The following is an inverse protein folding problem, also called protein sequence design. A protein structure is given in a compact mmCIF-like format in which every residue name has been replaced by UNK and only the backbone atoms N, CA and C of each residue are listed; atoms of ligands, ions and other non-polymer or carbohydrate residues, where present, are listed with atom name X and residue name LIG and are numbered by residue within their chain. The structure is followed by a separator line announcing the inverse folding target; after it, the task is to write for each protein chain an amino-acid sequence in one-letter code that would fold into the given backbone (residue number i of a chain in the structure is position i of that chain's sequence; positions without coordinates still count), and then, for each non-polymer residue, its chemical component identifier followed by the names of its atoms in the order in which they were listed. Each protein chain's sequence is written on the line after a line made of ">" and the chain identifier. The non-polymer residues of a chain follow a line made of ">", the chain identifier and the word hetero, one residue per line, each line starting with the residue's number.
data_IF_774459523051
#
_entry.id   IF_774459523051
#
_cell.length_a   1.000
_cell.length_b   1.000
_cell.length_c   1.000
_cell.angle_alpha   90.00
_cell.angle_beta   90.00
_cell.angle_gamma   90.00
#
_symmetry.space_group_name_H-M   'P 1'
#
loop_
_entity.id
_entity.type
_entity.pdbx_description
1 polymer ?
#
# COMPACT_ATOMS: atom_id res chain seq x y z
N UNK A 1 -33.49 -10.92 21.36
CA UNK A 1 -33.04 -11.76 20.89
C UNK A 1 -31.83 -11.50 20.01
N UNK A 2 -30.97 -10.95 20.56
CA UNK A 2 -29.76 -11.78 20.85
C UNK A 2 -28.64 -11.61 19.75
N UNK A 3 -27.75 -10.73 20.06
CA UNK A 3 -26.89 -10.59 19.38
C UNK A 3 -25.76 -11.44 19.19
N UNK A 4 -25.37 -11.79 18.17
CA UNK A 4 -24.52 -12.69 17.67
C UNK A 4 -23.30 -12.49 18.40
N UNK A 5 -22.80 -12.94 19.15
CA UNK A 5 -21.28 -13.17 19.54
C UNK A 5 -20.03 -13.66 18.39
N UNK A 6 -19.23 -13.72 17.98
CA UNK A 6 -18.26 -14.66 17.43
C UNK A 6 -18.39 -14.96 15.95
N UNK A 7 -18.27 -13.87 14.95
CA UNK A 7 -17.86 -13.83 14.01
C UNK A 7 -16.32 -13.86 14.28
N UNK A 8 -15.91 -15.45 14.39
CA UNK A 8 -14.39 -15.51 14.49
C UNK A 8 -13.52 -15.39 13.23
N UNK A 9 -12.71 -14.60 13.16
CA UNK A 9 -11.69 -13.87 12.67
C UNK A 9 -10.86 -14.92 12.03
N UNK A 10 -10.47 -15.10 10.10
CA UNK A 10 -9.84 -15.82 9.80
C UNK A 10 -8.58 -16.07 10.51
N UNK A 11 -8.55 -17.43 10.07
CA UNK A 11 -6.93 -18.06 10.71
C UNK A 11 -6.13 -18.80 9.92
N UNK A 12 -4.81 -18.57 9.90
CA UNK A 12 -3.98 -19.42 8.56
C UNK A 12 -2.93 -20.07 9.61
N UNK A 13 -2.57 -21.45 9.09
CA UNK A 13 -1.34 -21.99 10.16
C UNK A 13 -0.30 -22.28 8.75
N UNK A 14 0.31 -22.27 9.24
CA UNK A 14 2.11 -22.24 8.56
C UNK A 14 2.60 -23.27 9.35
N UNK A 15 3.03 -24.33 8.33
CA UNK A 15 3.99 -25.64 9.00
C UNK A 15 4.72 -26.05 7.93
N UNK A 16 5.71 -27.10 8.28
CA UNK A 16 6.50 -27.47 7.43
C UNK A 16 6.82 -28.91 7.90
N UNK A 17 6.66 -29.99 6.89
CA UNK A 17 6.48 -31.35 7.02
C UNK A 17 7.63 -32.03 6.28
N UNK A 18 7.80 -32.37 6.90
CA UNK A 18 9.49 -34.19 5.85
C UNK A 18 8.47 -34.62 5.68
N UNK A 19 8.53 -34.97 4.43
CA UNK A 19 8.08 -36.24 3.31
C UNK A 19 8.10 -37.33 3.72
N UNK A 20 7.15 -37.97 3.99
CA UNK A 20 7.23 -39.81 3.97
C UNK A 20 5.56 -39.82 3.81
N UNK A 21 5.32 -41.36 3.22
CA UNK A 21 4.47 -42.36 2.95
C UNK A 21 3.33 -42.19 4.16
N UNK A 22 1.93 -41.88 4.08
CA UNK A 22 1.11 -41.60 4.99
C UNK A 22 1.22 -40.43 6.10
N UNK A 23 2.49 -39.40 5.66
CA UNK A 23 2.45 -38.26 6.98
C UNK A 23 1.21 -37.40 6.83
N UNK A 24 0.87 -36.79 5.59
CA UNK A 24 -0.20 -35.69 5.71
C UNK A 24 -1.20 -36.11 5.82
N UNK A 25 -1.72 -37.56 5.74
CA UNK A 25 -3.16 -38.06 6.37
C UNK A 25 -2.82 -37.72 7.90
N UNK A 26 -1.48 -38.23 8.49
CA UNK A 26 -0.84 -38.30 10.35
C UNK A 26 -1.65 -36.41 10.05
N UNK A 27 -1.05 -35.38 9.85
CA UNK A 27 -1.32 -34.43 10.01
C UNK A 27 -2.75 -33.86 9.81
N UNK A 28 -3.42 -33.80 8.67
CA UNK A 28 -4.88 -34.21 8.69
C UNK A 28 -5.71 -34.37 9.88
N UNK A 29 -5.52 -35.69 10.31
CA UNK A 29 -6.02 -36.30 11.16
C UNK A 29 -5.85 -35.22 12.72
N UNK A 30 -5.29 -34.68 13.28
CA UNK A 30 -5.11 -33.63 14.12
C UNK A 30 -6.12 -32.56 14.31
N UNK A 31 -6.46 -31.92 12.68
CA UNK A 31 -7.36 -30.68 12.73
C UNK A 31 -8.47 -31.70 12.83
N UNK A 32 -8.93 -32.78 12.69
CA UNK A 32 -10.06 -33.69 12.47
C UNK A 32 -10.27 -33.71 13.55
N UNK A 33 -9.29 -33.89 14.93
CA UNK A 33 -9.45 -34.55 16.25
C UNK A 33 -10.21 -33.04 16.65
N UNK A 34 -9.55 -32.28 16.67
CA UNK A 34 -10.19 -30.62 16.81
C UNK A 34 -11.56 -30.18 16.47
N UNK A 35 -12.26 -30.85 15.55
CA UNK A 35 -13.64 -30.75 15.24
C UNK A 35 -12.91 -29.33 14.41
N UNK A 36 -11.84 -29.02 13.56
CA UNK A 36 -11.92 -28.23 12.82
C UNK A 36 -11.86 -28.32 11.59
N UNK A 37 -12.22 -27.60 10.56
CA UNK A 37 -13.34 -27.31 9.29
C UNK A 37 -11.62 -26.40 8.63
N UNK A 38 -11.20 -27.25 7.52
CA UNK A 38 -10.20 -26.24 6.71
C UNK A 38 -10.86 -26.10 5.42
N UNK A 39 -10.62 -24.50 5.21
CA UNK A 39 -10.75 -23.65 3.70
C UNK A 39 -10.15 -24.08 3.20
N UNK A 40 -8.66 -23.82 2.77
CA UNK A 40 -8.07 -24.29 2.27
C UNK A 40 -6.45 -24.68 2.74
N UNK A 41 -6.31 -25.42 2.21
CA UNK A 41 -4.80 -26.57 2.13
C UNK A 41 -3.77 -26.50 0.62
N UNK A 42 -2.56 -25.76 0.71
CA UNK A 42 -1.55 -25.93 -0.01
C UNK A 42 -0.52 -25.69 0.25
N UNK A 43 0.02 -26.69 -0.45
CA UNK A 43 1.87 -27.17 0.02
C UNK A 43 2.52 -26.37 -1.43
N UNK A 44 3.83 -26.16 -1.15
CA UNK A 44 4.84 -25.75 -1.75
C UNK A 44 6.00 -27.06 -1.31
N UNK A 45 7.17 -26.88 -2.55
CA UNK A 45 8.24 -27.46 -2.14
C UNK A 45 8.98 -26.86 -1.79
N UNK A 46 9.70 -27.45 -0.22
CA UNK A 46 10.43 -26.43 0.74
C UNK A 46 11.77 -26.93 0.01
N UNK A 47 12.98 -26.75 0.91
CA UNK A 47 14.23 -27.36 0.87
C UNK A 47 14.48 -29.05 1.13
N UNK A 48 15.21 -30.11 0.57
CA UNK A 48 15.21 -31.77 0.84
C UNK A 48 14.35 -32.68 1.20
N UNK A 49 13.15 -32.21 0.71
CA UNK A 49 11.79 -33.33 0.70
C UNK A 49 11.64 -33.13 1.90
N UNK A 50 11.23 -31.44 2.66
CA UNK A 50 10.00 -30.94 2.96
C UNK A 50 9.23 -30.44 2.10
N UNK A 51 8.22 -30.14 2.75
CA UNK A 51 7.03 -29.18 2.08
C UNK A 51 6.28 -28.28 3.32
N UNK A 52 6.02 -27.25 2.45
CA UNK A 52 5.79 -25.88 3.85
C UNK A 52 3.88 -26.09 3.50
N UNK A 53 3.28 -26.32 4.05
CA UNK A 53 2.20 -26.30 4.37
C UNK A 53 1.54 -24.88 4.89
N UNK A 54 0.65 -24.44 4.08
CA UNK A 54 -0.38 -23.45 4.51
C UNK A 54 -1.87 -23.54 4.49
N UNK A 55 -2.30 -23.35 5.49
CA UNK A 55 -4.33 -24.12 6.26
C UNK A 55 -4.61 -22.87 6.26
N UNK A 56 -5.64 -22.49 5.88
CA UNK A 56 -6.65 -21.86 6.09
C UNK A 56 -8.13 -22.60 6.45
N UNK A 57 -8.30 -21.38 8.21
CA UNK A 57 -9.25 -22.24 8.53
C UNK A 57 -10.63 -21.53 8.40
N UNK A 58 -11.66 -22.04 8.63
CA UNK A 58 -12.82 -22.07 9.47
C UNK A 58 -12.83 -21.05 10.64
N UNK A 59 -13.57 -20.01 10.62
CA UNK A 59 -13.95 -19.64 12.35
C UNK A 59 -14.15 -20.68 13.02
N UNK A 60 -13.02 -20.44 14.30
CA UNK A 60 -12.59 -21.73 14.89
C UNK A 60 -12.39 -21.16 16.43
N UNK A 61 -13.26 -21.69 17.67
CA UNK A 61 -12.81 -21.25 19.12
C UNK A 61 -10.89 -21.49 19.68
N UNK A 62 -10.08 -20.47 19.93
CA UNK A 62 -9.16 -19.91 20.55
C UNK A 62 -8.76 -21.38 20.92
N UNK A 63 -9.60 -21.89 21.91
CA UNK A 63 -8.58 -23.09 22.66
C UNK A 63 -8.58 -24.34 21.51
N UNK A 64 -9.70 -24.50 20.42
CA UNK A 64 -9.37 -25.88 19.79
C UNK A 64 -8.42 -25.61 18.96
N UNK A 65 -7.63 -24.20 18.34
CA UNK A 65 -6.78 -23.89 17.65
C UNK A 65 -5.87 -24.09 18.62
N UNK A 66 -5.44 -23.70 19.17
CA UNK A 66 -4.42 -23.99 20.36
C UNK A 66 -4.18 -25.38 20.63
N UNK A 67 -5.27 -26.19 20.62
CA UNK A 67 -5.28 -27.64 20.85
C UNK A 67 -4.68 -28.35 19.27
N UNK A 68 -4.96 -27.58 18.33
CA UNK A 68 -4.59 -27.88 17.22
C UNK A 68 -3.08 -28.04 16.72
N UNK A 69 -2.56 -26.39 16.97
CA UNK A 69 -1.34 -26.22 17.23
C UNK A 69 -0.27 -27.38 18.01
N UNK A 70 -0.70 -27.50 18.77
CA UNK A 70 0.08 -28.17 20.28
C UNK A 70 0.20 -29.91 19.54
N UNK A 71 -1.20 -30.36 19.36
CA UNK A 71 -1.38 -31.82 18.02
C UNK A 71 -0.39 -31.58 16.98
N UNK A 72 0.06 -30.56 16.21
CA UNK A 72 1.02 -30.39 15.07
C UNK A 72 2.39 -30.60 15.56
N UNK A 73 2.25 -29.35 16.54
CA UNK A 73 3.84 -29.45 17.24
C UNK A 73 4.24 -30.52 18.12
N UNK A 74 3.27 -31.87 18.59
CA UNK A 74 4.16 -32.73 18.62
C UNK A 74 4.34 -34.38 17.80
N UNK A 75 3.82 -33.70 16.16
CA UNK A 75 4.13 -34.44 15.34
C UNK A 75 5.45 -34.61 14.55
N UNK A 76 6.40 -35.65 15.00
CA UNK A 76 7.59 -35.61 14.77
C UNK A 76 7.97 -35.60 13.10
N UNK A 77 7.47 -35.39 12.21
CA UNK A 77 7.87 -35.09 10.88
C UNK A 77 7.20 -33.45 10.83
N UNK A 78 6.73 -32.71 11.43
CA UNK A 78 6.25 -30.97 11.71
C UNK A 78 6.84 -30.03 12.19
N UNK A 79 7.91 -29.00 11.67
CA UNK A 79 8.33 -27.94 12.28
C UNK A 79 7.81 -26.59 11.76
N UNK A 80 8.51 -25.64 12.25
CA UNK A 80 8.40 -24.48 12.12
C UNK A 80 6.82 -24.01 12.02
N UNK A 81 5.91 -24.83 13.12
CA UNK A 81 4.32 -24.33 13.31
C UNK A 81 3.99 -22.61 14.01
N UNK A 82 3.84 -21.95 12.70
CA UNK A 82 3.06 -20.38 13.03
C UNK A 82 1.23 -20.71 13.13
N UNK A 83 0.99 -19.11 13.64
CA UNK A 83 -0.89 -19.29 13.32
C UNK A 83 -0.69 -17.45 13.30
N UNK A 84 -1.35 -17.44 12.33
CA UNK A 84 -2.12 -16.23 11.23
C UNK A 84 -2.53 -15.51 11.63
N UNK A 85 -3.37 -14.58 12.21
CA UNK A 85 -4.18 -13.68 12.87
C UNK A 85 -4.63 -12.93 12.11
N UNK A 86 -5.70 -11.78 12.06
CA UNK A 86 -5.94 -10.63 12.15
C UNK A 86 -5.76 -9.85 12.79
N UNK A 87 -6.51 -10.55 14.28
CA UNK A 87 -6.31 -10.05 15.44
C UNK A 87 -4.87 -10.25 16.13
N UNK A 88 -4.26 -8.88 16.75
CA UNK A 88 -2.93 -8.92 17.68
C UNK A 88 -3.47 -10.02 19.19
N UNK A 89 -3.71 -10.78 18.85
CA UNK A 89 -3.98 -11.69 20.19
C UNK A 89 -2.28 -12.14 21.07
N UNK A 90 -2.59 -11.62 22.51
CA UNK A 90 -1.64 -11.63 23.18
C UNK A 90 -0.56 -13.23 23.53
N UNK A 91 -0.91 -13.62 22.67
CA UNK A 91 -0.28 -15.18 22.66
C UNK A 91 1.08 -15.38 22.11
N UNK A 92 1.70 -15.88 22.34
CA UNK A 92 3.31 -15.04 22.52
C UNK A 92 3.51 -15.63 21.43
N UNK A 93 2.85 -16.65 20.47
CA UNK A 93 3.57 -17.40 19.14
C UNK A 93 2.45 -17.42 17.92
N UNK A 94 1.50 -16.05 17.90
CA UNK A 94 0.74 -15.45 17.00
C UNK A 94 1.68 -14.30 15.90
N UNK A 95 1.82 -14.71 14.26
CA UNK A 95 2.19 -13.87 13.34
C UNK A 95 0.94 -12.75 12.52
N UNK A 96 1.09 -11.76 12.70
CA UNK A 96 -0.31 -10.73 12.39
C UNK A 96 -0.09 -11.60 10.77
N UNK A 97 -1.64 -11.99 10.64
CA UNK A 97 -1.82 -12.09 9.06
C UNK A 97 -1.23 -11.15 7.75
N UNK A 98 -0.47 -11.58 6.91
CA UNK A 98 -0.47 -10.81 5.46
C UNK A 98 -0.46 -12.12 4.40
N UNK A 99 -1.08 -11.36 3.43
CA UNK A 99 -1.28 -11.73 1.91
C UNK A 99 -0.27 -12.23 1.40
N UNK A 100 -0.37 -13.36 0.96
CA UNK A 100 0.71 -14.51 0.72
C UNK A 100 0.73 -14.53 -0.83
N UNK A 101 0.03 -13.93 -1.68
CA UNK A 101 -0.27 -14.08 -2.94
C UNK A 101 -0.87 -12.50 -3.04
N UNK A 102 -0.56 -12.16 -4.65
CA UNK A 102 -1.03 -10.89 -5.53
C UNK A 102 -2.41 -10.74 -5.11
N UNK A 103 -3.28 -12.26 -5.14
CA UNK A 103 -4.62 -12.34 -5.24
C UNK A 103 -5.33 -12.25 -3.78
N UNK A 104 -4.67 -12.38 -2.88
CA UNK A 104 -5.11 -12.08 -1.45
C UNK A 104 -5.26 -10.52 -1.48
N UNK A 105 -4.80 -9.73 -2.13
CA UNK A 105 -5.53 -8.49 -2.21
C UNK A 105 -6.33 -8.29 -2.20
N UNK A 106 -7.21 -8.88 -3.16
CA UNK A 106 -8.63 -8.59 -3.18
C UNK A 106 -9.60 -8.91 -1.88
N UNK A 107 -9.09 -9.15 -0.96
CA UNK A 107 -9.65 -8.84 0.19
C UNK A 107 -9.57 -7.41 1.05
N UNK A 108 -8.60 -6.66 0.48
CA UNK A 108 -8.80 -5.11 1.26
C UNK A 108 -9.52 -4.34 -0.03
N UNK A 109 -10.70 -4.61 -0.65
CA UNK A 109 -11.13 -3.69 -1.56
C UNK A 109 -12.62 -3.24 -1.09
N UNK A 110 -13.04 -3.83 0.19
CA UNK A 110 -14.23 -3.24 1.16
C UNK A 110 -13.33 -2.34 2.64
N UNK A 111 -12.24 -2.66 3.17
CA UNK A 111 -11.56 -2.68 3.96
C UNK A 111 -11.31 -0.93 3.96
N UNK A 112 -12.29 0.27 3.77
CA UNK A 112 -11.86 1.12 3.79
C UNK A 112 -12.06 2.21 5.34
N UNK A 113 -10.96 2.91 5.27
CA UNK A 113 -11.30 3.59 6.90
C UNK A 113 -11.94 4.76 6.24
N UNK A 114 -11.45 5.67 5.27
CA UNK A 114 -11.59 7.34 5.16
C UNK A 114 -11.66 7.42 3.72
N UNK A 115 -11.99 8.55 3.25
CA UNK A 115 -11.82 9.40 2.01
C UNK A 115 -12.37 8.48 1.28
N UNK A 116 -13.55 7.50 1.20
CA UNK A 116 -14.41 6.78 -0.04
C UNK A 116 -15.78 7.62 -0.43
N UNK A 117 -16.38 6.63 -0.43
CA UNK A 117 -18.01 7.36 -0.37
C UNK A 117 -18.40 8.77 0.22
N UNK A 118 -18.06 8.43 1.33
CA UNK A 118 -18.37 9.03 2.73
C UNK A 118 -17.67 10.41 2.78
N UNK A 119 -17.73 11.68 3.01
CA UNK A 119 -16.93 12.76 3.33
C UNK A 119 -17.43 13.26 3.70
N UNK A 120 -16.52 13.94 4.85
CA UNK A 120 -16.16 14.66 5.70
C UNK A 120 -17.29 15.96 5.62
N UNK A 121 -17.78 16.98 6.88
CA UNK A 121 -18.63 17.81 6.27
C UNK A 121 -17.98 19.12 6.17
N UNK A 122 -16.81 19.30 6.53
CA UNK A 122 -15.62 20.41 5.73
C UNK A 122 -15.22 20.07 4.15
N UNK A 123 -15.34 18.97 3.80
CA UNK A 123 -15.01 18.22 2.13
C UNK A 123 -15.89 19.29 1.41
N UNK A 124 -15.04 19.98 0.61
CA UNK A 124 -15.60 20.94 -0.54
C UNK A 124 -17.12 20.02 -1.33
N UNK A 125 -17.21 19.13 -1.30
CA UNK A 125 -18.13 18.38 -2.25
C UNK A 125 -19.07 17.91 -1.43
N UNK A 126 -18.85 18.16 0.23
CA UNK A 126 -19.81 17.77 1.01
C UNK A 126 -21.93 17.55 0.88
N UNK A 127 -21.81 19.06 0.39
CA UNK A 127 -23.08 19.13 0.11
C UNK A 127 -23.58 19.44 -1.57
N UNK A 128 -22.27 18.82 -2.43
CA UNK A 128 -22.94 18.48 -3.75
C UNK A 128 -23.20 17.21 -4.05
N UNK A 129 -24.80 17.31 -4.20
CA UNK A 129 -25.12 16.02 -5.10
C UNK A 129 -24.23 15.28 -6.03
N UNK A 130 -23.87 15.81 -6.84
CA UNK A 130 -23.31 15.46 -8.14
C UNK A 130 -21.80 15.07 -7.63
N UNK A 131 -21.09 15.41 -6.85
CA UNK A 131 -19.47 15.15 -6.76
C UNK A 131 -19.70 13.86 -6.17
N UNK A 132 -20.83 13.44 -5.36
CA UNK A 132 -21.21 12.17 -4.30
C UNK A 132 -21.36 11.40 -4.85
N UNK A 133 -22.59 11.21 -5.76
CA UNK A 133 -23.00 10.35 -6.92
C UNK A 133 -21.75 9.98 -7.74
N UNK A 134 -20.96 11.46 -8.23
CA UNK A 134 -19.95 10.70 -8.61
C UNK A 134 -19.10 9.59 -8.29
N UNK A 135 -18.91 9.99 -6.99
CA UNK A 135 -17.41 9.26 -6.07
C UNK A 135 -18.31 7.88 -5.50
N UNK A 136 -19.22 7.70 -5.49
CA UNK A 136 -20.10 6.51 -5.40
C UNK A 136 -20.02 5.55 -6.76
N UNK A 137 -20.23 6.33 -8.27
CA UNK A 137 -19.93 5.73 -9.11
C UNK A 137 -18.66 5.19 -9.69
N UNK A 138 -17.30 6.00 -9.27
CA UNK A 138 -16.06 5.71 -9.37
C UNK A 138 -15.28 4.52 -8.30
N UNK A 139 -15.86 4.56 -7.24
CA UNK A 139 -15.62 3.58 -6.01
C UNK A 139 -16.05 2.33 -6.36
N UNK A 140 -17.56 2.66 -7.11
CA UNK A 140 -17.60 1.28 -7.42
C UNK A 140 -16.83 0.34 -7.98
N UNK A 141 -16.20 0.89 -9.16
CA UNK A 141 -15.08 -0.25 -9.93
C UNK A 141 -14.23 -0.60 -9.19
N UNK A 142 -13.72 -0.23 -8.29
CA UNK A 142 -12.60 -0.08 -7.30
C UNK A 142 -13.70 -1.42 -6.77
N UNK A 143 -14.52 -1.64 -6.06
CA UNK A 143 -15.04 -2.46 -5.40
C UNK A 143 -15.68 -4.00 -6.00
N UNK A 144 -15.88 -3.44 -6.84
CA UNK A 144 -15.75 -4.80 -8.34
C UNK A 144 -14.36 -5.56 -8.35
N UNK A 145 -13.40 -4.72 -8.69
CA UNK A 145 -11.97 -5.62 -8.98
C UNK A 145 -11.56 -6.37 -8.61
N UNK A 146 -11.31 -7.41 -9.70
CA UNK A 146 -10.46 -8.45 -8.28
C UNK A 146 -9.02 -8.69 -9.48
N UNK A 147 -8.53 -9.58 -9.25
CA UNK A 147 -6.63 -9.56 -9.28
C UNK A 147 -6.85 -10.51 -10.98
N UNK A 148 -6.45 -10.05 -12.33
CA UNK A 148 -6.82 -10.47 -13.37
C UNK A 148 -7.96 -10.12 -14.40
N UNK A 149 -8.25 -9.37 -13.71
CA UNK A 149 -9.68 -8.73 -14.40
C UNK A 149 -9.04 -7.92 -15.15
N UNK A 150 -9.26 -7.05 -16.13
CA UNK A 150 -8.86 -5.56 -16.84
C UNK A 150 -8.80 -4.25 -15.87
N UNK A 151 -8.23 -3.52 -16.25
CA UNK A 151 -8.51 -2.22 -15.02
C UNK A 151 -9.76 -1.35 -15.15
N UNK A 152 -10.80 -0.80 -14.72
CA UNK A 152 -11.05 -0.27 -15.20
C UNK A 152 -11.33 0.98 -15.65
N UNK A 153 -11.69 1.55 -16.49
CA UNK A 153 -12.00 3.19 -17.28
C UNK A 153 -12.82 3.78 -16.53
N UNK A 154 -12.02 5.08 -16.10
CA UNK A 154 -13.29 6.10 -16.06
C UNK A 154 -13.50 6.87 -17.42
N UNK A 155 -14.85 7.49 -17.52
CA UNK A 155 -14.69 8.28 -18.46
C UNK A 155 -14.89 9.65 -17.60
N UNK A 156 -13.79 10.48 -17.78
CA UNK A 156 -14.18 11.93 -17.33
C UNK A 156 -14.75 12.38 -17.89
N UNK A 157 -15.28 13.38 -17.06
CA UNK A 157 -16.16 14.74 -17.30
C UNK A 157 -15.45 16.10 -17.97
N UNK A 158 -15.51 16.72 -18.67
CA UNK A 158 -15.35 18.03 -19.14
C UNK A 158 -14.32 18.82 -17.90
N UNK A 159 -15.20 19.00 -16.83
CA UNK A 159 -14.90 19.72 -15.75
C UNK A 159 -14.00 19.38 -14.86
N UNK A 160 -14.34 17.72 -14.83
CA UNK A 160 -12.76 16.89 -13.99
C UNK A 160 -11.23 17.14 -14.75
N UNK A 161 -11.71 16.89 -16.82
CA UNK A 161 -10.26 17.17 -17.41
C UNK A 161 -10.03 18.68 -17.27
N UNK A 162 -10.94 19.34 -17.01
CA UNK A 162 -10.32 20.73 -16.54
C UNK A 162 -9.65 21.25 -15.64
N UNK A 163 -10.45 20.42 -14.19
CA UNK A 163 -9.52 20.49 -12.90
C UNK A 163 -8.06 19.75 -12.77
N UNK A 164 -8.13 18.57 -13.64
CA UNK A 164 -6.63 18.02 -14.02
C UNK A 164 -5.42 18.80 -14.77
N UNK A 165 -6.23 19.76 -15.54
CA UNK A 165 -5.54 20.15 -16.89
C UNK A 165 -4.61 21.89 -15.74
N UNK A 166 -5.79 22.18 -15.27
CA UNK A 166 -5.32 23.37 -14.09
C UNK A 166 -4.09 23.00 -13.11
N UNK A 167 -4.28 21.93 -12.46
CA UNK A 167 -2.99 21.05 -11.56
C UNK A 167 -2.06 20.91 -12.51
N UNK A 168 -2.11 20.20 -13.42
CA UNK A 168 -0.73 20.10 -14.43
C UNK A 168 -0.19 21.40 -14.55
N UNK A 169 -1.23 22.54 -15.23
CA UNK A 169 -0.28 23.49 -14.94
C UNK A 169 0.65 24.69 -14.26
N UNK A 170 -0.27 24.53 -13.03
CA UNK A 170 0.99 24.95 -12.00
C UNK A 170 2.32 24.15 -11.96
N UNK A 171 1.91 22.89 -11.61
CA UNK A 171 2.93 22.03 -11.18
C UNK A 171 4.12 21.56 -12.22
N UNK A 172 3.77 21.09 -13.16
CA UNK A 172 4.89 21.13 -14.55
C UNK A 172 5.79 22.70 -14.40
N UNK A 173 5.36 23.53 -14.03
CA UNK A 173 6.06 24.86 -14.38
C UNK A 173 7.33 24.65 -13.33
N UNK A 174 7.08 24.24 -11.93
CA UNK A 174 7.98 23.91 -10.91
C UNK A 174 9.03 22.48 -10.82
N UNK A 175 8.77 21.76 -11.61
CA UNK A 175 9.63 20.35 -11.65
C UNK A 175 10.74 20.20 -12.15
N UNK A 176 10.82 21.17 -13.48
CA UNK A 176 12.24 21.38 -13.52
C UNK A 176 13.25 21.90 -12.71
N UNK A 177 13.20 22.76 -11.93
CA UNK A 177 13.50 23.16 -10.16
C UNK A 177 13.30 22.83 -9.35
N UNK A 178 12.70 22.35 -8.74
CA UNK A 178 12.10 21.43 -7.65
C UNK A 178 12.00 19.79 -7.50
N UNK A 179 11.46 19.03 -8.55
CA UNK A 179 11.58 17.94 -8.39
C UNK A 179 12.93 17.51 -8.83
N UNK A 180 12.83 16.24 -8.38
CA UNK A 180 14.53 15.38 -8.25
C UNK A 180 14.90 14.80 -9.68
N UNK A 181 15.73 14.35 -10.08
CA UNK A 181 16.02 13.81 -11.61
C UNK A 181 15.69 12.91 -12.34
N UNK A 182 15.15 12.09 -11.23
CA UNK A 182 14.10 10.91 -11.38
C UNK A 182 13.02 11.13 -12.49
N UNK A 183 12.30 11.68 -11.22
CA UNK A 183 11.36 12.60 -11.81
C UNK A 183 11.05 13.39 -13.53
N UNK A 184 11.94 14.22 -13.29
CA UNK A 184 12.11 14.74 -14.85
C UNK A 184 12.44 14.24 -15.50
N UNK A 185 13.06 13.02 -15.60
CA UNK A 185 13.50 11.76 -16.60
C UNK A 185 12.29 10.40 -16.71
N UNK A 186 11.32 10.85 -16.34
CA UNK A 186 10.22 9.82 -16.01
C UNK A 186 9.49 10.66 -16.66
N UNK A 187 8.79 11.64 -16.17
CA UNK A 187 7.68 12.72 -16.95
C UNK A 187 7.39 12.76 -18.44
N UNK A 188 8.23 13.07 -19.34
CA UNK A 188 8.17 13.13 -20.38
C UNK A 188 8.17 11.61 -21.44
N UNK A 189 8.32 10.07 -20.64
CA UNK A 189 8.24 9.33 -20.79
C UNK A 189 6.25 9.07 -20.57
N UNK A 190 5.99 9.47 -19.47
CA UNK A 190 4.25 9.05 -19.25
C UNK A 190 3.87 9.93 -20.03
N UNK A 191 4.38 11.57 -20.56
CA UNK A 191 3.41 12.07 -21.37
C UNK A 191 3.64 11.28 -23.12
N UNK A 192 4.43 10.68 -23.69
CA UNK A 192 4.67 10.03 -24.75
C UNK A 192 4.02 8.56 -24.36
N UNK A 193 3.41 7.95 -23.50
CA UNK A 193 3.19 6.61 -23.42
C UNK A 193 1.94 6.41 -22.57
N UNK A 194 1.60 7.39 -21.59
CA UNK A 194 0.69 6.96 -20.81
C UNK A 194 -0.68 8.52 -21.16
N UNK A 195 -0.50 9.12 -22.05
CA UNK A 195 -1.51 10.42 -22.18
C UNK A 195 -1.31 11.68 -21.16
N UNK A 196 -0.07 11.64 -20.47
CA UNK A 196 0.00 12.78 -19.57
C UNK A 196 0.29 14.06 -19.96
N UNK A 197 -0.58 15.38 -20.23
CA UNK A 197 -1.02 16.71 -20.03
C UNK A 197 -1.89 17.07 -19.83
N UNK A 198 -2.23 18.68 -20.21
CA UNK A 198 -3.48 19.17 -19.42
C UNK A 198 -4.52 18.80 -20.32
N UNK A 199 -4.63 18.41 -21.24
CA UNK A 199 -6.14 17.88 -21.89
C UNK A 199 -6.73 16.88 -21.84
N UNK A 200 -6.14 15.94 -20.81
CA UNK A 200 -6.90 14.48 -20.46
C UNK A 200 -6.10 14.41 -18.96
N UNK A 201 -7.25 13.74 -18.12
CA UNK A 201 -6.91 12.57 -17.04
C UNK A 201 -6.11 11.36 -17.74
N UNK A 202 -4.78 10.45 -17.30
CA UNK A 202 -4.66 9.67 -17.56
C UNK A 202 -5.79 8.68 -16.96
N UNK A 203 -5.68 7.42 -17.74
CA UNK A 203 -5.94 5.88 -17.18
C UNK A 203 -5.43 5.33 -16.72
N UNK A 204 -5.26 4.66 -15.51
CA UNK A 204 -4.55 3.67 -14.00
C UNK A 204 -4.46 2.56 -15.45
N UNK A 205 -5.13 1.85 -15.99
CA UNK A 205 -4.82 1.00 -16.84
C UNK A 205 -3.33 0.94 -17.66
N UNK A 206 -3.37 2.23 -18.79
CA UNK A 206 -2.15 2.24 -19.79
C UNK A 206 -0.86 2.43 -18.51
N UNK A 207 -1.41 3.22 -17.55
CA UNK A 207 0.14 3.61 -15.88
C UNK A 207 0.10 1.94 -15.24
N UNK A 208 -0.75 1.33 -15.03
CA UNK A 208 -0.18 -0.02 -14.42
C UNK A 208 0.60 -0.76 -15.60
N UNK A 209 0.28 -0.91 -16.98
CA UNK A 209 0.96 -1.41 -18.13
C UNK A 209 2.18 -0.51 -18.37
N UNK A 210 2.39 0.30 -18.47
CA UNK A 210 4.04 1.22 -18.62
C UNK A 210 4.69 0.48 -17.11
N UNK A 211 4.32 1.12 -15.71
CA UNK A 211 5.03 0.38 -14.97
C UNK A 211 5.09 -0.55 -15.02
N UNK A 212 4.85 -1.64 -15.02
CA UNK A 212 4.94 -3.50 -15.26
C UNK A 212 6.28 -3.37 -15.96
N UNK A 213 6.08 -2.47 -17.56
CA UNK A 213 7.16 -2.79 -18.14
C UNK A 213 8.43 -2.20 -17.78
N UNK A 214 8.61 -1.40 -17.15
CA UNK A 214 9.73 -0.32 -16.87
C UNK A 214 9.99 -1.62 -15.14
N UNK A 215 9.19 -1.49 -14.01
CA UNK A 215 9.70 -1.79 -12.75
C UNK A 215 9.16 -2.99 -12.56
N UNK A 216 8.34 -3.52 -13.07
CA UNK A 216 7.36 -4.74 -12.14
C UNK A 216 6.24 -4.02 -11.72
N UNK A 217 5.86 -2.72 -11.55
CA UNK A 217 4.93 -2.10 -10.48
C UNK A 217 3.41 -2.15 -11.18
N UNK A 218 2.57 -2.06 -10.77
CA UNK A 218 1.35 -2.38 -11.26
C UNK A 218 0.54 -1.49 -10.01
N UNK A 219 -0.63 -0.93 -10.57
CA UNK A 219 -1.97 -0.27 -10.22
C UNK A 219 -2.83 -0.83 -9.79
N UNK A 220 -3.83 -0.94 -8.74
CA UNK A 220 -4.85 -1.73 -8.52
C UNK A 220 -6.01 -0.25 -7.56
N UNK A 221 -7.09 -0.32 -8.44
CA UNK A 221 -8.43 0.90 -8.02
C UNK A 221 -8.30 0.52 -6.43
N UNK A 222 -8.29 1.29 -5.45
CA UNK A 222 -9.22 1.80 -4.47
C UNK A 222 -9.97 2.69 -3.88
N UNK A 223 -10.97 2.46 -3.12
CA UNK A 223 -12.27 2.98 -2.93
C UNK A 223 -11.60 4.39 -2.24
N UNK A 224 -10.84 4.53 -1.22
CA UNK A 224 -10.29 5.65 -0.49
C UNK A 224 -9.29 4.48 0.37
N UNK A 225 -8.94 5.58 1.65
CA UNK A 225 -7.55 4.92 2.21
C UNK A 225 -8.19 3.92 2.86
N UNK A 226 -7.00 3.32 3.22
CA UNK A 226 -6.87 1.47 3.52
C UNK A 226 -6.39 1.88 4.83
N UNK A 227 -6.16 0.37 5.79
CA UNK A 227 -5.01 0.66 6.93
C UNK A 227 -3.42 0.41 6.36
N UNK A 228 -2.34 1.29 7.30
CA UNK A 228 -1.28 1.65 6.79
C UNK A 228 -0.90 -0.08 6.72
N UNK A 229 -1.13 -0.81 7.43
CA UNK A 229 -1.00 -2.51 6.78
C UNK A 229 -1.23 -3.00 5.44
N UNK A 230 -2.66 -2.95 4.91
CA UNK A 230 -2.99 -3.20 3.91
C UNK A 230 -2.59 -2.72 2.56
N UNK A 231 -2.38 -1.01 3.21
CA UNK A 231 -1.93 -0.20 2.06
C UNK A 231 -0.18 -0.77 1.72
N UNK A 232 1.00 -1.27 2.51
CA UNK A 232 2.20 -1.39 2.96
C UNK A 232 2.33 -2.59 2.33
N UNK A 233 1.53 -3.70 3.13
CA UNK A 233 1.59 -5.16 2.48
C UNK A 233 1.58 -5.22 1.16
N UNK A 234 0.87 -4.40 0.13
CA UNK A 234 0.34 -4.43 -1.29
C UNK A 234 1.85 -3.70 -1.72
N UNK A 235 3.20 -3.36 -1.43
CA UNK A 235 4.46 -2.98 -1.73
C UNK A 235 5.06 -4.05 -1.52
N UNK A 236 4.91 -5.03 -0.78
CA UNK A 236 5.69 -6.23 -1.00
C UNK A 236 5.03 -7.17 -2.26
N UNK A 237 3.99 -6.85 -3.40
CA UNK A 237 3.76 -7.49 -4.22
C UNK A 237 4.20 -6.35 -5.60
N UNK A 238 4.50 -5.16 -5.49
CA UNK A 238 4.54 -4.23 -6.20
C UNK A 238 3.50 -4.06 -6.79
N UNK A 239 2.33 -3.40 -5.90
CA UNK A 239 1.13 -3.25 -6.13
C UNK A 239 0.48 -1.74 -5.39
N UNK A 240 0.69 -0.95 -5.89
CA UNK A 240 -0.26 0.35 -5.54
C UNK A 240 -1.67 0.26 -5.54
N UNK A 241 -1.73 0.91 -4.50
CA UNK A 241 -3.14 1.03 -4.76
C UNK A 241 -3.62 2.18 -5.09
N UNK A 242 -4.17 2.90 -6.15
CA UNK A 242 -4.41 4.35 -6.22
C UNK A 242 -5.94 4.49 -6.57
N UNK A 243 -6.38 5.76 -6.10
CA UNK A 243 -7.63 5.97 -6.16
C UNK A 243 -7.36 6.82 -8.04
N UNK A 244 -9.13 7.07 -8.52
CA UNK A 244 -9.24 6.99 -9.67
C UNK A 244 -10.43 8.75 -9.57
N UNK A 245 -11.01 9.42 -8.40
CA UNK A 245 -11.74 10.24 -8.35
C UNK A 245 -10.79 11.31 -8.12
N UNK A 246 -11.72 12.50 -8.59
CA UNK A 246 -10.32 13.51 -8.72
C UNK A 246 -10.95 14.79 -7.88
N UNK A 247 -10.26 15.72 -7.08
CA UNK A 247 -10.77 16.56 -6.34
C UNK A 247 -11.47 17.41 -6.86
N UNK A 248 -12.36 18.12 -5.62
CA UNK A 248 -13.54 19.01 -6.42
C UNK A 248 -13.13 20.08 -7.16
N UNK A 249 -13.79 20.15 -8.09
CA UNK A 249 -13.90 21.61 -9.09
C UNK A 249 -13.37 23.34 -8.63
N UNK A 250 -14.43 23.27 -7.41
CA UNK A 250 -14.08 24.54 -6.29
C UNK A 250 -12.72 24.65 -5.79
N UNK A 251 -11.88 23.73 -5.36
CA UNK A 251 -10.83 24.02 -4.80
C UNK A 251 -9.63 23.24 -5.66
N UNK A 252 -8.88 23.17 -6.89
CA UNK A 252 -8.38 22.89 -7.41
C UNK A 252 -6.63 22.63 -7.09
N UNK A 253 -6.39 23.58 -6.07
CA UNK A 253 -5.05 23.59 -5.69
C UNK A 253 -4.71 23.01 -4.63
N UNK A 254 -5.84 22.59 -4.17
CA UNK A 254 -5.78 22.04 -2.53
C UNK A 254 -7.03 20.91 -2.09
N UNK A 255 -6.43 19.57 -1.65
CA UNK A 255 -7.06 18.50 -1.45
C UNK A 255 -6.49 17.73 -0.18
N UNK A 256 -7.61 17.66 0.80
CA UNK A 256 -6.60 16.70 2.00
C UNK A 256 -6.66 14.89 1.08
N UNK A 257 -7.25 14.71 0.54
CA UNK A 257 -7.59 13.33 0.11
C UNK A 257 -6.91 13.01 -0.66
N UNK A 258 -5.87 11.97 -1.08
CA UNK A 258 -5.17 11.49 -2.34
C UNK A 258 -6.20 10.90 -3.61
N UNK A 259 -6.23 11.75 -3.88
CA UNK A 259 -7.23 12.25 -5.53
C UNK A 259 -6.15 11.69 -6.27
N UNK A 260 -7.15 11.21 -7.57
CA UNK A 260 -5.85 11.21 -8.99
C UNK A 260 -5.28 11.71 -9.57
N UNK A 261 -5.16 13.30 -8.99
CA UNK A 261 -3.93 13.83 -9.16
C UNK A 261 -2.58 13.63 -8.57
N UNK A 262 -2.86 13.64 -7.19
CA UNK A 262 -2.07 13.44 -6.53
C UNK A 262 -1.36 11.83 -6.40
N UNK A 263 -1.99 10.72 -6.94
CA UNK A 263 -1.36 9.32 -7.32
C UNK A 263 -0.86 9.81 -8.32
N UNK A 264 -0.99 10.15 -9.78
CA UNK A 264 -0.53 10.19 -11.27
C UNK A 264 0.60 11.27 -11.11
N UNK A 265 0.42 12.47 -10.32
CA UNK A 265 1.71 12.97 -10.48
C UNK A 265 2.72 13.42 -9.64
N UNK A 266 1.89 12.66 -8.13
CA UNK A 266 3.52 12.51 -6.87
C UNK A 266 3.95 11.12 -7.11
N UNK A 267 3.18 10.09 -7.08
CA UNK A 267 3.76 8.56 -7.05
C UNK A 267 4.21 8.16 -8.05
N UNK A 268 3.51 7.54 -9.49
CA UNK A 268 3.32 7.37 -10.74
C UNK A 268 5.17 7.65 -11.27
N UNK A 269 5.71 9.07 -10.86
CA UNK A 269 6.80 9.28 -12.28
C UNK A 269 7.60 7.88 -11.13
N UNK A 270 8.20 7.97 -10.14
CA UNK A 270 8.70 7.49 -9.46
C UNK A 270 8.68 6.00 -9.27
N UNK A 271 7.86 5.48 -9.20
CA UNK A 271 7.27 3.79 -9.37
C UNK A 271 8.20 3.32 -10.55
N UNK A 272 8.64 4.38 -11.85
CA UNK A 272 8.85 4.05 -12.94
C UNK A 272 10.77 3.60 -12.95
N UNK A 273 11.27 4.73 -11.49
CA UNK A 273 12.42 4.09 -11.45
C UNK A 273 12.82 3.17 -10.84
N UNK A 274 14.16 2.18 -10.88
CA UNK A 274 14.20 0.97 -10.78
C UNK A 274 14.86 1.17 -9.18
N UNK A 275 15.69 2.03 -8.67
CA UNK A 275 16.00 2.64 -7.21
C UNK A 275 15.19 2.78 -6.45
N UNK A 276 13.98 3.85 -6.87
CA UNK A 276 13.13 4.16 -5.65
C UNK A 276 11.86 2.93 -6.04
N UNK A 277 11.53 1.93 -7.03
CA UNK A 277 10.66 1.17 -6.54
C UNK A 277 11.28 -0.30 -6.14
N UNK A 278 12.38 -0.24 -5.70
CA UNK A 278 12.96 -1.05 -4.97
C UNK A 278 13.02 -0.77 -3.56
N UNK A 279 13.20 0.38 -3.03
CA UNK A 279 13.09 1.12 -2.17
C UNK A 279 11.72 0.71 -1.49
N UNK A 280 10.65 1.39 -2.35
CA UNK A 280 9.38 0.91 -1.71
C UNK A 280 8.94 -0.85 -1.32
N UNK A 281 9.32 -1.37 -2.45
CA UNK A 281 8.83 -3.05 -2.49
C UNK A 281 9.44 -3.40 -1.06
N UNK A 282 10.99 -2.74 -0.48
CA UNK A 282 11.35 -3.19 0.80
C UNK A 282 10.85 -2.62 1.87
N UNK A 283 10.31 -1.81 1.72
CA UNK A 283 9.16 -0.95 2.68
C UNK A 283 8.05 -2.29 2.98
N UNK A 284 7.33 -2.44 1.79
CA UNK A 284 6.49 -3.54 1.36
C UNK A 284 6.59 -4.97 2.23
N UNK A 285 7.83 -5.27 1.70
CA UNK A 285 8.44 -6.59 2.64
C UNK A 285 8.50 -6.24 3.96
N UNK A 286 9.23 -5.44 4.56
CA UNK A 286 9.03 -5.59 5.79
C UNK A 286 8.02 -4.93 6.28
N UNK A 287 6.73 -4.73 6.09
CA UNK A 287 5.06 -4.95 6.46
C UNK A 287 4.76 -6.03 6.59
N UNK A 288 5.28 -6.78 6.03
CA UNK A 288 4.83 -8.55 5.96
C UNK A 288 4.65 -9.01 7.72
N UNK A 289 4.05 -9.34 8.24
CA UNK A 289 3.83 -9.84 9.45
C UNK A 289 4.65 -8.98 10.68
N UNK A 290 4.58 -7.81 10.61
CA UNK A 290 5.19 -6.85 11.19
C UNK A 290 4.22 -6.57 12.57
N UNK A 291 4.38 -6.44 13.65
CA UNK A 291 3.50 -5.93 14.59
C UNK A 291 2.79 -4.70 14.47
N UNK A 292 1.77 -4.02 15.07
CA UNK A 292 0.90 -2.81 14.95
C UNK A 292 1.98 -1.79 15.04
N UNK A 293 2.80 -1.89 16.30
CA UNK A 293 3.87 -0.96 16.74
C UNK A 293 4.95 -0.63 15.29
N UNK A 294 5.30 -1.79 14.83
CA UNK A 294 6.25 -2.04 13.87
C UNK A 294 5.50 -1.46 12.41
N UNK A 295 4.29 -1.54 12.47
CA UNK A 295 3.42 -0.82 11.07
C UNK A 295 3.27 0.90 11.10
N UNK A 296 3.08 1.34 12.16
CA UNK A 296 2.98 2.24 12.59
C UNK A 296 4.54 3.79 12.25
N UNK A 297 6.06 2.54 12.75
CA UNK A 297 6.81 3.40 12.57
C UNK A 297 7.36 2.51 10.88
N UNK A 298 7.05 1.90 10.34
CA UNK A 298 7.17 1.58 8.61
C UNK A 298 5.74 3.08 8.23
N UNK A 299 4.83 3.35 8.75
CA UNK A 299 3.95 4.61 7.77
C UNK A 299 4.94 5.70 7.93
N UNK A 300 5.63 6.06 9.44
CA UNK A 300 6.56 7.08 9.71
C UNK A 300 7.47 7.24 8.62
N UNK A 301 8.06 6.40 8.43
CA UNK A 301 9.56 6.11 7.26
C UNK A 301 8.87 6.47 6.09
N UNK A 302 7.52 5.72 5.43
CA UNK A 302 7.07 5.97 4.17
C UNK A 302 6.74 7.44 4.22
N UNK A 303 5.93 7.97 5.62
CA UNK A 303 5.38 9.50 5.40
C UNK A 303 6.71 10.50 4.73
N UNK A 304 7.84 10.26 5.76
CA UNK A 304 8.85 10.98 5.54
C UNK A 304 10.01 10.70 4.07
N UNK A 305 9.05 9.38 3.52
CA UNK A 305 10.31 9.02 2.48
C UNK A 305 8.79 9.82 1.11
N UNK A 306 8.05 8.32 0.97
CA UNK A 306 7.50 8.57 0.01
C UNK A 306 6.46 9.15 -0.08
N UNK A 307 5.78 10.11 0.92
CA UNK A 307 4.92 11.33 0.89
C UNK A 307 5.75 12.27 0.89
N UNK A 308 6.93 12.90 1.32
CA UNK A 308 7.22 13.96 1.93
C UNK A 308 8.99 13.90 2.09
N UNK A 309 9.54 13.18 1.27
CA UNK A 309 10.88 12.63 0.74
C UNK A 309 11.56 13.52 0.24
N UNK A 310 12.58 14.28 0.35
CA UNK A 310 13.84 14.79 -0.22
C UNK A 310 15.00 14.09 -0.27
N UNK A 311 15.70 14.32 -1.49
CA UNK A 311 16.81 14.05 -1.86
C UNK A 311 17.95 15.37 -2.28
N UNK A 312 19.47 14.77 -2.17
CA UNK A 312 20.53 15.14 -2.63
C UNK A 312 20.67 15.17 -4.01
N UNK A 313 21.28 16.65 -4.77
CA UNK A 313 21.79 16.22 -5.94
C UNK A 313 22.76 16.90 -6.28
N UNK A 314 24.13 16.65 -5.80
CA UNK A 314 25.02 17.17 -6.09
C UNK A 314 25.34 18.12 -4.61
N UNK A 315 25.63 19.77 -5.02
CA UNK A 315 25.26 20.08 -3.63
C UNK A 315 24.16 21.39 -3.32
N UNK A 316 22.70 20.55 -4.49
CA UNK A 316 21.37 21.02 -4.10
C UNK A 316 20.70 20.24 -3.71
N UNK A 317 19.17 20.12 -2.83
CA UNK A 317 18.22 19.20 -2.74
C UNK A 317 17.03 19.28 -3.42
N UNK A 318 16.28 18.53 -3.81
CA UNK A 318 14.98 18.20 -4.05
C UNK A 318 14.21 17.37 -3.98
N UNK A 319 12.72 17.18 -4.50
CA UNK A 319 11.73 17.02 -3.49
C UNK A 319 11.46 15.46 -4.72
N UNK A 320 11.31 14.59 -4.19
CA UNK A 320 10.92 13.02 -4.72
C UNK A 320 9.56 12.37 -4.19
N UNK A 321 9.45 12.93 -2.25
CA UNK A 321 7.72 12.65 -1.94
C UNK A 321 6.50 13.18 -2.99
N UNK A 322 6.10 11.94 -2.90
CA UNK A 322 4.39 12.59 -3.98
C UNK A 322 3.80 13.72 -3.07
N UNK A 323 3.70 14.17 -1.87
CA UNK A 323 2.48 14.73 -1.45
C UNK A 323 3.09 16.56 -1.74
N UNK A 324 4.67 16.33 -1.70
CA UNK A 324 5.10 17.74 -2.31
C UNK A 324 4.91 17.53 -3.83
N UNK A 325 5.39 16.86 -4.73
CA UNK A 325 5.25 16.73 -6.26
C UNK A 325 3.58 17.27 -6.55
N UNK A 326 2.63 16.78 -5.48
CA UNK A 326 1.21 16.80 -5.96
C UNK A 326 0.59 18.13 -5.41
N UNK A 327 1.70 18.85 -4.66
CA UNK A 327 1.09 20.29 -3.71
C UNK A 327 2.18 21.42 -4.27
N UNK A 328 0.91 22.39 -4.98
CA UNK A 328 1.97 23.55 -5.57
C UNK A 328 2.65 24.59 -4.78
N UNK A 329 1.91 24.31 -3.49
CA UNK A 329 2.11 25.78 -2.34
C UNK A 329 3.80 24.59 -1.20
N UNK A 330 3.41 23.27 -1.22
CA UNK A 330 4.36 22.46 -0.66
C UNK A 330 5.77 22.17 -1.27
N UNK A 331 5.63 22.06 -2.14
CA UNK A 331 6.95 21.71 -3.21
C UNK A 331 7.61 23.14 -2.92
N UNK A 332 7.07 24.51 -3.07
CA UNK A 332 8.13 25.64 -2.96
C UNK A 332 8.17 25.74 -1.63
N UNK A 333 7.38 25.42 -0.34
CA UNK A 333 7.86 25.82 0.38
C UNK A 333 8.79 24.93 1.51
N UNK A 334 8.87 23.69 0.95
CA UNK A 334 9.90 22.41 1.15
C UNK A 334 10.99 22.70 0.70
N UNK A 335 11.11 23.46 -0.43
CA UNK A 335 12.90 23.76 -0.75
C UNK A 335 13.27 25.20 -0.03
N UNK A 336 12.50 26.52 -0.01
CA UNK A 336 12.33 27.72 0.77
C UNK A 336 13.64 27.73 2.41
N UNK A 337 13.64 28.06 2.72
CA UNK A 337 14.29 28.60 4.17
C UNK A 337 13.90 28.48 5.35
N UNK A 338 12.33 28.31 5.21
CA UNK A 338 11.52 28.34 6.02
C UNK A 338 12.00 26.54 6.73
N UNK A 339 11.34 25.55 6.47
CA UNK A 339 11.38 24.16 7.08
C UNK A 339 12.89 23.74 7.66
N UNK A 340 12.98 22.79 8.27
CA UNK A 340 14.10 22.14 8.75
C UNK A 340 14.30 20.91 8.05
N UNK A 341 15.66 20.67 7.78
CA UNK A 341 16.14 19.46 6.82
C UNK A 341 17.22 19.01 7.62
N UNK A 342 17.28 17.64 7.88
CA UNK A 342 18.20 16.86 8.29
C UNK A 342 18.13 15.22 7.66
N UNK A 343 19.57 14.59 7.49
CA UNK A 343 19.38 13.27 6.90
C UNK A 343 18.43 12.68 7.58
N UNK A 344 18.43 11.55 6.18
CA UNK A 344 17.25 10.31 6.34
C UNK A 344 17.66 9.27 7.37
N UNK A 345 17.43 8.87 8.91
CA UNK A 345 18.00 7.99 9.18
C UNK A 345 16.77 7.17 10.09
N UNK A 346 16.55 5.90 9.77
CA UNK A 346 15.31 5.27 9.57
C UNK A 346 14.80 4.66 11.46
N UNK A 347 15.71 5.07 12.07
CA UNK A 347 15.90 5.09 13.60
C UNK A 347 15.06 6.12 14.29
N UNK A 348 15.37 7.23 13.53
CA UNK A 348 15.01 8.45 14.08
C UNK A 348 13.46 8.74 13.57
N UNK A 349 13.74 8.49 12.00
CA UNK A 349 12.57 9.08 10.89
C UNK A 349 11.59 8.37 11.95
N UNK A 350 11.06 6.51 12.15
CA UNK A 350 10.24 5.82 12.21
C UNK A 350 9.49 6.24 13.48
N UNK A 351 10.12 7.39 14.51
CA UNK A 351 9.30 7.83 15.92
C UNK A 351 9.35 9.24 15.86
N UNK A 352 9.46 10.41 14.37
CA UNK A 352 9.43 11.41 14.55
C UNK A 352 7.77 11.89 14.24
N UNK A 353 7.25 12.27 14.89
CA UNK A 353 5.51 13.13 14.83
C UNK A 353 5.58 14.18 13.55
N UNK A 354 4.55 14.31 12.87
CA UNK A 354 4.55 14.91 12.05
C UNK A 354 2.88 15.70 11.78
N UNK A 355 2.53 17.06 11.02
CA UNK A 355 1.24 17.36 11.04
C UNK A 355 0.53 16.70 9.93
N UNK A 356 -0.83 16.21 9.65
CA UNK A 356 -1.20 15.95 8.48
C UNK A 356 -2.09 16.99 7.54
N UNK A 357 -2.25 18.43 7.89
CA UNK A 357 -3.22 19.10 7.93
C UNK A 357 -2.11 20.62 7.59
N UNK A 358 -1.05 20.76 7.94
CA UNK A 358 -0.22 21.68 7.91
C UNK A 358 1.04 21.22 6.76
N UNK A 359 2.27 22.36 6.18
CA UNK A 359 3.12 22.17 6.01
C UNK A 359 4.19 21.64 7.00
N UNK A 360 5.12 20.49 6.28
CA UNK A 360 5.59 19.71 7.26
C UNK A 360 6.84 20.89 7.74
N UNK A 361 6.97 21.13 9.16
CA UNK A 361 8.07 21.97 9.73
C UNK A 361 9.71 20.99 9.68
N UNK A 362 9.43 19.91 9.18
CA UNK A 362 11.19 18.75 8.92
C UNK A 362 10.77 18.19 8.05
N UNK A 363 11.54 18.17 7.09
CA UNK A 363 12.07 17.23 5.95
C UNK A 363 12.96 16.25 6.61
N UNK A 364 12.93 15.03 5.88
CA UNK A 364 14.01 14.06 5.59
C UNK A 364 14.79 14.10 4.40
N UNK A 365 16.17 14.04 4.35
CA UNK A 365 17.04 14.12 3.05
C UNK A 365 17.59 12.71 2.95
N UNK A 366 17.21 12.12 1.57
CA UNK A 366 17.99 10.93 1.35
C UNK A 366 19.11 10.95 0.34
N UNK A 367 20.17 10.13 0.93
CA UNK A 367 21.41 10.68 -0.08
C UNK A 367 21.57 10.08 -1.27
N UNK A 368 20.56 8.64 -1.85
CA UNK A 368 20.14 8.37 -2.71
C UNK A 368 18.78 7.12 -2.54
N UNK A 369 18.45 6.74 -3.36
CA UNK A 369 17.44 5.57 -3.11
C UNK A 369 17.94 4.87 -3.04
N UNK A 370 18.95 3.80 -3.38
CA UNK A 370 19.78 2.98 -3.34
C UNK A 370 20.43 3.01 -2.07
N UNK A 371 20.67 3.83 -1.28
CA UNK A 371 21.38 3.84 0.22
C UNK A 371 20.16 4.06 1.08
N UNK A 372 18.89 4.81 0.39
CA UNK A 372 18.04 4.47 1.46
C UNK A 372 17.08 2.64 1.65
N UNK A 373 17.12 2.57 0.71
CA UNK A 373 16.56 1.12 0.91
C UNK A 373 17.58 0.47 1.55
N UNK A 374 18.71 -0.01 1.49
CA UNK A 374 20.07 -0.30 2.33
C UNK A 374 19.56 0.13 3.31
N UNK A 375 19.24 1.05 4.07
CA UNK A 375 19.49 1.62 5.37
C UNK A 375 17.78 1.12 5.89
N UNK A 376 17.11 1.19 4.84
CA UNK A 376 15.11 0.80 5.44
C UNK A 376 15.13 -0.96 5.78
N UNK A 377 16.24 -1.68 4.75
CA UNK A 377 16.58 -3.19 4.94
C UNK A 377 17.11 -3.81 5.99
N UNK A 378 18.38 -2.87 7.05
CA UNK A 378 19.18 -2.97 7.63
C UNK A 378 18.58 -2.85 9.05
N UNK A 379 17.24 -1.54 9.03
CA UNK A 379 16.49 -1.30 10.42
C UNK A 379 15.23 -2.20 10.09
#
# INVERSE_FOLDING_TARGET
>A
MGASADATTPISLLFSVVDRPGVLEGVLARFRACDINLVSIESRPGKEGVYDFFVDLEPVAPNRIEQAVQMLRSHDAVTDVKTLTHEANTATTSVPWFPRKIRDLDTFAEKVLSYGEDLDADHPGFTDAAYRERRAHITENARRYRTGMPLPHVEYTPEEHKTWGMVWKELSQLYPTHACREYNYVLPLLVQNCHFGPDRVPQIADVSSFLRDCTGWTLRPVMGLLSSRDFLNAFAFRVFHSTQYIRHASSPLYTPEPDCCHELLGHIPLFADPDFADFSHEIGLASLGASDEEIERLATIYWFTVEFGLCKQGTEVRAYGAGLLSSFGELSYALSDKPQRVPFEPSKTAVTAYPITEYQPLYYVAESFHHMKEQVREY
#
